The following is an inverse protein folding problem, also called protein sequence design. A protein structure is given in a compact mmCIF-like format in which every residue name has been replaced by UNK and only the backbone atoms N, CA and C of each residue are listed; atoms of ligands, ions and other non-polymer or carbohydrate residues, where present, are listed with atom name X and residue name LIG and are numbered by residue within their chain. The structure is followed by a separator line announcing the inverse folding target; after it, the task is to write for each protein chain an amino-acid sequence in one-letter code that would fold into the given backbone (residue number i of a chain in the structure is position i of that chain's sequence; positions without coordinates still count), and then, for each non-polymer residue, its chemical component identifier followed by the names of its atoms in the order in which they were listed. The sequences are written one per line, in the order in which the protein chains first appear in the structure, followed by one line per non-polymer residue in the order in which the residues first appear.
data_IF_105929604267
#
_entry.id   IF_105929604267
#
_cell.length_a   1.000
_cell.length_b   1.000
_cell.length_c   1.000
_cell.angle_alpha   90.00
_cell.angle_beta   90.00
_cell.angle_gamma   90.00
#
_symmetry.space_group_name_H-M   'P 1'
#
loop_
_entity.id
_entity.type
_entity.pdbx_description
1 polymer ?
#
# COMPACT_ATOMS: atom_id res chain seq x y z
N UNK A 1 -5.12 -21.67 10.35
CA UNK A 1 -5.41 -20.68 9.74
C UNK A 1 -5.73 -20.01 11.27
N UNK A 2 -5.36 -17.97 11.25
CA UNK A 2 -4.53 -17.31 12.04
C UNK A 2 -6.06 -16.92 12.81
N UNK A 3 -6.64 -17.13 14.11
CA UNK A 3 -7.80 -16.28 14.20
C UNK A 3 -8.36 -15.13 13.76
N UNK A 4 -7.51 -14.52 13.59
CA UNK A 4 -7.73 -12.82 12.66
C UNK A 4 -7.95 -12.87 11.16
N UNK A 5 -8.57 -14.21 10.26
CA UNK A 5 -8.33 -13.95 8.95
C UNK A 5 -7.02 -13.14 7.83
N UNK A 6 -6.32 -12.98 8.73
CA UNK A 6 -4.34 -12.04 8.42
C UNK A 6 -3.76 -13.12 7.80
N UNK A 7 -3.30 -13.07 6.56
CA UNK A 7 -1.72 -13.88 6.55
C UNK A 7 -0.52 -13.66 7.46
N UNK A 8 0.64 -14.23 7.52
CA UNK A 8 1.68 -14.02 8.26
C UNK A 8 2.11 -12.45 7.97
N UNK A 9 2.21 -11.95 8.85
CA UNK A 9 2.66 -10.42 8.35
C UNK A 9 4.29 -10.80 7.95
N UNK A 10 4.48 -11.44 7.18
CA UNK A 10 5.81 -11.33 6.02
C UNK A 10 5.90 -10.18 5.06
N UNK A 11 7.14 -9.61 4.98
CA UNK A 11 7.33 -8.73 4.03
C UNK A 11 8.41 -9.72 2.34
N UNK A 12 7.78 -8.64 1.52
CA UNK A 12 8.12 -9.17 0.36
C UNK A 12 10.28 -9.70 0.04
N UNK A 13 10.73 -9.63 1.13
CA UNK A 13 12.03 -10.21 0.95
C UNK A 13 11.81 -11.52 1.59
N UNK A 14 10.62 -11.71 2.77
CA UNK A 14 10.49 -12.88 3.74
C UNK A 14 10.95 -12.98 4.86
N UNK A 15 11.18 -11.11 5.09
CA UNK A 15 11.68 -11.15 7.15
C UNK A 15 10.13 -10.64 7.41
N UNK A 16 10.30 -10.27 8.47
CA UNK A 16 8.89 -10.21 9.38
C UNK A 16 8.51 -8.21 8.75
N UNK A 17 7.01 -8.46 8.82
CA UNK A 17 6.58 -7.05 7.90
C UNK A 17 6.95 -5.86 9.05
N UNK A 18 7.39 -4.25 8.50
CA UNK A 18 7.72 -3.47 9.07
C UNK A 18 6.19 -2.99 9.10
N UNK A 19 6.30 -1.75 10.13
CA UNK A 19 5.19 -0.71 9.84
C UNK A 19 5.24 -0.02 8.82
N UNK A 20 3.98 0.65 8.15
CA UNK A 20 4.12 1.04 7.71
C UNK A 20 3.93 2.83 7.58
N UNK A 21 3.18 3.29 8.19
CA UNK A 21 2.63 4.35 8.89
C UNK A 21 1.59 4.10 10.27
N UNK A 22 1.98 4.82 11.18
CA UNK A 22 0.87 5.31 12.33
C UNK A 22 0.37 6.82 12.25
N UNK A 23 1.16 7.80 11.30
CA UNK A 23 0.19 8.93 11.29
C UNK A 23 0.77 9.19 9.84
N UNK A 24 -0.25 9.32 8.86
CA UNK A 24 -1.68 8.76 9.44
C UNK A 24 -1.72 7.23 9.44
N UNK A 25 -2.70 7.04 10.34
CA UNK A 25 -2.87 5.82 10.53
C UNK A 25 -2.83 4.60 9.28
N UNK A 26 -2.57 3.45 8.98
CA UNK A 26 -2.76 2.95 7.32
C UNK A 26 -3.02 1.85 8.10
N UNK A 27 -3.24 1.10 6.88
CA UNK A 27 -3.64 -1.11 6.54
C UNK A 27 -5.11 -1.14 6.64
N UNK A 28 -5.69 -2.05 6.05
CA UNK A 28 -6.63 -2.34 5.96
C UNK A 28 -7.44 -2.93 7.65
N UNK A 29 -6.85 -3.05 8.35
CA UNK A 29 -6.98 -3.18 9.43
C UNK A 29 -6.46 -2.32 10.54
N UNK A 30 -6.21 -0.81 9.97
CA UNK A 30 -5.89 0.42 10.56
C UNK A 30 -4.86 -0.28 11.85
N UNK A 31 -4.00 -1.17 11.73
CA UNK A 31 -3.28 -0.90 13.03
C UNK A 31 -1.64 -0.66 12.23
N UNK A 32 -1.48 0.08 11.01
CA UNK A 32 -0.62 0.57 10.57
C UNK A 32 0.49 0.16 9.96
N UNK A 33 0.46 -1.03 9.62
CA UNK A 33 1.03 -2.42 8.62
C UNK A 33 0.34 -2.92 7.49
N UNK A 34 0.94 -3.14 6.64
CA UNK A 34 0.22 -3.57 5.31
C UNK A 34 -0.01 -5.00 5.13
N UNK A 35 -0.72 -4.99 6.19
CA UNK A 35 -1.46 -7.00 6.23
C UNK A 35 -2.38 -6.89 5.57
N UNK A 36 -2.50 -8.17 4.58
CA UNK A 36 -3.50 -8.42 3.89
C UNK A 36 -4.74 -10.06 4.38
N UNK A 37 -5.48 -10.59 3.86
CA UNK A 37 -5.76 -11.49 3.70
C UNK A 37 -7.25 -11.94 3.06
N UNK A 38 -7.88 -12.94 3.83
CA UNK A 38 -9.34 -13.04 2.58
C UNK A 38 -10.19 -12.06 2.40
N UNK A 39 -10.34 -11.44 3.66
CA UNK A 39 -11.07 -10.00 4.21
C UNK A 39 -10.93 -8.80 2.82
N UNK A 40 -9.79 -9.09 2.37
CA UNK A 40 -9.15 -7.55 1.90
C UNK A 40 -9.02 -7.31 0.10
N UNK A 41 -10.05 -7.62 -0.24
CA UNK A 41 -10.31 -8.07 -1.52
C UNK A 41 -9.46 -7.35 -2.56
N UNK A 42 -8.71 -5.75 -2.03
CA UNK A 42 -8.31 -4.98 -2.49
C UNK A 42 -6.91 -5.18 -2.46
N UNK A 43 -6.52 -6.02 -1.60
CA UNK A 43 -5.25 -6.15 -1.05
C UNK A 43 -3.95 -5.30 -0.94
N UNK A 44 -4.61 -4.17 0.08
CA UNK A 44 -4.07 -3.31 0.69
C UNK A 44 -2.44 -3.66 1.10
N UNK A 45 -1.98 -4.39 0.25
CA UNK A 45 -0.09 -4.51 0.65
C UNK A 45 0.98 -4.16 0.35
N UNK A 46 0.78 -3.09 -0.53
CA UNK A 46 1.86 -2.19 -1.14
C UNK A 46 2.24 -0.52 -0.15
N UNK A 47 3.10 -0.67 1.06
CA UNK A 47 3.51 0.79 2.01
C UNK A 47 4.64 1.50 0.67
N UNK A 48 3.27 2.85 0.24
CA UNK A 48 3.49 3.74 -0.86
C UNK A 48 4.06 4.99 0.17
N UNK A 49 4.79 5.67 -1.09
CA UNK A 49 5.58 7.08 -0.25
C UNK A 49 4.40 8.09 -1.18
N UNK A 50 3.44 8.97 -0.78
CA UNK A 50 2.55 9.65 -2.07
C UNK A 50 3.36 10.67 -2.28
N UNK A 51 2.99 10.98 -3.64
CA UNK A 51 3.87 12.11 -4.54
C UNK A 51 2.18 12.67 -4.98
N UNK A 52 2.72 14.16 -5.65
CA UNK A 52 1.53 14.49 -6.42
C UNK A 52 1.04 14.10 -7.25
N UNK A 53 2.09 13.24 -8.37
CA UNK A 53 1.68 13.15 -9.64
C UNK A 53 0.74 11.60 -9.42
N UNK A 54 1.04 10.79 -8.39
CA UNK A 54 0.40 9.83 -8.34
C UNK A 54 -0.76 9.90 -7.95
N UNK A 55 -0.84 10.78 -6.51
CA UNK A 55 -2.41 11.14 -6.40
C UNK A 55 -3.32 11.59 -7.39
N UNK A 56 -2.78 12.65 -8.04
CA UNK A 56 -3.57 12.75 -9.21
C UNK A 56 -3.91 11.75 -10.06
N UNK A 57 -2.76 10.89 -10.34
CA UNK A 57 -3.52 9.84 -11.67
C UNK A 57 -4.29 8.97 -10.40
N UNK A 58 -4.39 8.71 -9.50
CA UNK A 58 -5.11 7.93 -8.86
C UNK A 58 -6.13 8.49 -8.55
N UNK A 59 -6.45 9.76 -8.36
CA UNK A 59 -7.68 10.12 -8.77
C UNK A 59 -8.41 10.66 -9.98
N UNK A 60 -7.91 10.71 -10.98
CA UNK A 60 -8.13 10.54 -12.40
C UNK A 60 -8.99 9.11 -12.51
N UNK A 61 -8.06 7.98 -12.16
CA UNK A 61 -8.22 6.71 -12.26
C UNK A 61 -9.72 6.34 -11.10
N UNK A 62 -10.48 7.11 -10.83
CA UNK A 62 -11.53 6.62 -9.59
C UNK A 62 -10.80 6.22 -8.83
N UNK A 63 -9.96 6.50 -7.80
CA UNK A 63 -9.44 6.03 -6.71
C UNK A 63 -8.35 7.19 -6.09
N UNK A 64 -9.97 8.28 -5.53
CA UNK A 64 -9.51 9.42 -4.58
C UNK A 64 -9.05 8.94 -3.45
N UNK A 65 -7.32 9.45 -3.75
CA UNK A 65 -6.91 8.97 -2.18
C UNK A 65 -6.77 10.21 -1.68
N UNK A 66 -7.01 11.44 -2.31
CA UNK A 66 -6.85 12.98 -1.70
C UNK A 66 -7.63 13.66 -1.10
N UNK A 67 -9.17 13.45 -1.35
CA UNK A 67 -10.10 14.07 -0.67
C UNK A 67 -10.58 13.37 0.79
N UNK A 68 -10.33 13.99 1.67
CA UNK A 68 -10.96 13.60 3.28
C UNK A 68 -12.25 12.93 3.21
N UNK A 69 -12.33 11.78 3.72
CA UNK A 69 -14.03 11.00 4.14
C UNK A 69 -13.29 10.98 5.36
N UNK A 70 -14.15 12.19 6.17
CA UNK A 70 -14.31 11.85 7.61
C UNK A 70 -15.42 10.55 8.15
N UNK A 71 -16.11 10.32 7.44
CA UNK A 71 -17.01 9.33 7.68
C UNK A 71 -16.65 7.38 7.46
N UNK A 72 -15.49 7.79 7.01
CA UNK A 72 -14.83 6.60 7.31
C UNK A 72 -13.11 6.74 7.90
N UNK A 73 -13.61 7.66 8.64
CA UNK A 73 -11.59 7.81 9.13
C UNK A 73 -10.56 8.23 8.62
N UNK A 74 -11.24 8.69 7.48
CA UNK A 74 -9.69 8.99 6.15
C UNK A 74 -9.39 10.33 6.17
N UNK A 75 -8.24 11.00 6.49
CA UNK A 75 -7.65 11.78 6.77
C UNK A 75 -7.64 12.62 5.02
N UNK A 76 -7.31 12.01 4.24
CA UNK A 76 -6.88 12.15 2.93
C UNK A 76 -5.78 12.15 2.68
N UNK A 77 -4.90 12.02 1.80
CA UNK A 77 -3.45 12.28 1.85
C UNK A 77 -2.90 12.73 1.37
N UNK A 78 -1.78 13.43 1.23
CA UNK A 78 -0.72 14.31 0.55
C UNK A 78 0.47 13.80 0.17
N UNK A 79 1.07 14.26 -0.56
CA UNK A 79 3.13 14.10 -0.70
C UNK A 79 3.54 13.71 0.68
N UNK A 80 4.60 12.96 0.57
CA UNK A 80 5.20 12.64 1.57
C UNK A 80 4.16 11.08 2.87
N UNK A 81 3.24 11.35 2.63
CA UNK A 81 2.23 10.10 3.55
C UNK A 81 2.75 8.96 3.19
N UNK A 82 2.76 8.36 4.11
CA UNK A 82 3.11 6.46 4.19
C UNK A 82 1.80 6.00 4.00
N UNK A 83 1.59 5.16 3.09
CA UNK A 83 0.22 4.64 3.16
C UNK A 83 0.09 2.97 2.10
N UNK A 84 -0.87 2.10 2.69
CA UNK A 84 -0.82 0.63 1.97
C UNK A 84 -1.98 0.49 0.80
N UNK A 85 -1.29 0.84 -0.19
CA UNK A 85 -1.98 0.80 -1.47
C UNK A 85 -2.19 -0.78 -1.81
N UNK A 86 -3.66 -0.80 -2.59
CA UNK A 86 -3.94 -2.10 -2.97
C UNK A 86 -2.92 -2.20 -4.49
N UNK A 87 -2.60 -3.75 -4.00
CA UNK A 87 -1.25 -4.17 -5.10
C UNK A 87 -1.94 -3.85 -6.45
N UNK A 88 -2.78 -4.19 -6.94
CA UNK A 88 -3.26 -3.98 -8.57
C UNK A 88 -3.06 -2.35 -8.64
N UNK A 89 -4.01 -1.61 -7.95
CA UNK A 89 -3.42 -0.15 -7.95
C UNK A 89 -2.41 0.29 -7.95
N UNK A 90 -1.51 0.11 -7.47
CA UNK A 90 0.01 0.31 -7.92
C UNK A 90 0.56 -0.67 -8.42
N UNK A 91 0.16 -1.26 -9.36
CA UNK A 91 0.51 -1.93 -10.49
C UNK A 91 0.22 -1.01 -11.54
N UNK A 92 -1.13 -0.75 -11.75
CA UNK A 92 -1.74 0.04 -12.82
C UNK A 92 -1.19 1.63 -12.67
N UNK A 93 -0.87 1.89 -11.71
CA UNK A 93 0.06 3.38 -12.10
C UNK A 93 1.90 3.00 -12.17
N UNK A 94 2.07 2.14 -11.55
CA UNK A 94 3.77 2.07 -12.99
C UNK A 94 3.83 1.56 -13.79
N UNK A 95 1.95 0.85 -14.28
CA UNK A 95 2.53 0.79 -16.19
C UNK A 95 2.35 2.22 -16.50
N UNK A 96 1.36 2.85 -15.95
CA UNK A 96 1.14 4.66 -16.18
C UNK A 96 2.71 5.27 -16.11
N UNK A 97 3.65 4.78 -15.61
CA UNK A 97 4.59 5.81 -15.22
C UNK A 97 4.82 6.35 -14.20
N UNK A 98 3.73 6.79 -13.26
CA UNK A 98 3.86 7.02 -12.20
C UNK A 98 3.60 6.50 -10.86
N UNK A 99 4.05 5.21 -10.55
CA UNK A 99 4.39 4.77 -9.67
C UNK A 99 5.13 5.65 -8.35
N UNK A 100 4.46 5.11 -6.77
CA UNK A 100 5.07 6.16 -6.08
C UNK A 100 6.38 5.21 -5.99
N UNK A 101 7.17 5.88 -4.82
CA UNK A 101 8.12 4.84 -3.99
C UNK A 101 7.97 4.04 -3.07
N UNK A 102 8.47 3.24 -3.22
CA UNK A 102 7.80 2.35 -1.76
C UNK A 102 8.76 1.30 -0.82
N UNK A 103 8.18 0.95 0.20
CA UNK A 103 9.03 0.40 1.32
C UNK A 103 8.90 -0.68 1.52
N UNK A 104 10.24 -1.39 0.91
CA UNK A 104 9.71 -3.09 0.60
C UNK A 104 9.41 -3.58 1.67
N UNK A 105 10.35 -3.87 3.11
CA UNK A 105 10.47 -4.24 4.20
C UNK A 105 8.75 -3.71 4.89
N UNK A 106 8.38 -3.00 4.76
CA UNK A 106 6.72 -2.85 4.54
C UNK A 106 5.79 -3.25 3.94
N UNK A 107 6.17 -4.00 2.72
CA UNK A 107 4.98 -4.17 1.51
C UNK A 107 5.16 -5.88 1.61
N UNK A 108 3.72 -6.25 1.93
CA UNK A 108 3.36 -7.82 2.47
C UNK A 108 4.11 -9.06 1.29
N UNK A 109 3.94 -10.22 1.84
CA UNK A 109 5.03 -11.10 0.72
C UNK A 109 3.41 -11.33 -0.38
N UNK A 110 2.45 -11.41 0.21
CA UNK A 110 1.05 -11.19 -0.70
C UNK A 110 0.94 -10.61 -2.29
N UNK A 111 1.79 -9.52 -2.07
CA UNK A 111 1.91 -8.24 -3.07
C UNK A 111 2.70 -9.22 -4.62
N UNK A 112 3.48 -9.97 -3.92
CA UNK A 112 4.24 -11.13 -5.06
C UNK A 112 3.05 -11.60 -6.03
N UNK A 113 2.11 -12.02 -5.55
CA UNK A 113 0.71 -12.77 -6.31
C UNK A 113 0.33 -11.68 -7.66
N UNK A 114 0.65 -10.44 -7.28
CA UNK A 114 0.04 -9.17 -8.13
C UNK A 114 1.46 -8.56 -8.93
N UNK A 115 2.36 -8.17 -7.98
CA UNK A 115 3.16 -7.29 -8.32
C UNK A 115 4.73 -8.24 -8.80
N UNK A 116 5.29 -8.70 -9.84
CA UNK A 116 6.77 -9.43 -9.60
C UNK A 116 8.23 -8.85 -8.79
N UNK A 117 8.93 -8.93 -8.17
CA UNK A 117 9.48 -8.36 -7.16
C UNK A 117 10.28 -7.20 -7.56
N UNK A 118 10.86 -7.83 -8.84
CA UNK A 118 12.15 -6.46 -9.84
C UNK A 118 11.19 -5.34 -9.96
N UNK A 119 10.16 -5.42 -10.34
CA UNK A 119 9.29 -3.96 -10.27
C UNK A 119 8.88 -3.26 -9.15
N UNK A 120 8.57 -4.16 -7.95
CA UNK A 120 8.97 -3.49 -6.32
C UNK A 120 10.39 -2.98 -6.04
N UNK A 121 11.38 -3.67 -6.94
CA UNK A 121 13.14 -3.31 -6.21
C UNK A 121 13.11 -1.87 -6.90
N UNK A 122 12.86 -1.93 -8.58
CA UNK A 122 13.02 -0.26 -9.22
C UNK A 122 12.63 0.34 -8.16
N UNK A 123 11.10 0.66 -7.70
CA UNK A 123 10.25 1.36 -7.21
C UNK A 123 11.10 1.60 -5.53
N UNK A 124 11.99 0.96 -5.20
CA UNK A 124 12.24 1.05 -3.20
C UNK A 124 12.94 2.25 -3.13
N UNK A 125 12.57 2.97 -2.17
CA UNK A 125 12.94 3.47 -1.19
C UNK A 125 14.30 3.28 -1.26
N UNK A 126 15.48 4.19 -0.30
CA UNK A 126 16.44 4.05 0.46
C UNK A 126 15.76 3.80 1.90
#
# INVERSE_FOLDING_TARGET
MSESGRLPSINVLGEPLETCSTRPMTGFWRNGCCDTGAADGGRHSVCAVMTAEFLALSKYLGNDLSTPRPEYGFPGLRPGDKWCLCANRFLQAWEEGAAPRIRLAACHAATLEVVPLEILMECATE
#
